data_IF_084471082285
#
_entry.id   IF_084471082285
#
_cell.length_a   1.000
_cell.length_b   1.000
_cell.length_c   1.000
_cell.angle_alpha   90.00
_cell.angle_beta   90.00
_cell.angle_gamma   90.00
#
_symmetry.space_group_name_H-M   'P 1'
#
loop_
_entity.id
_entity.type
_entity.pdbx_description
1 polymer ?
#
# COMPACT_ATOMS: atom_id res chain seq x y z
N UNK A 1 14.61 -0.74 24.52
CA UNK A 1 13.12 -0.87 24.65
C UNK A 1 13.51 0.11 23.84
N UNK A 2 12.98 0.03 22.75
CA UNK A 2 11.98 0.99 21.26
C UNK A 2 10.94 1.36 21.82
N UNK A 3 10.34 2.60 22.54
CA UNK A 3 9.08 3.36 22.34
C UNK A 3 8.42 2.91 21.71
N UNK A 4 6.93 2.28 21.97
CA UNK A 4 6.15 1.99 20.68
C UNK A 4 5.77 3.39 20.25
N UNK A 5 5.80 3.29 19.04
CA UNK A 5 5.45 4.53 18.27
C UNK A 5 3.59 5.30 18.41
N UNK A 6 3.19 6.47 18.47
CA UNK A 6 1.85 6.13 18.70
C UNK A 6 1.42 6.43 17.30
N UNK A 7 0.71 5.61 16.87
CA UNK A 7 -0.02 5.64 15.17
C UNK A 7 -1.86 5.81 15.41
N UNK A 8 -2.47 6.85 16.62
CA UNK A 8 -3.83 6.52 16.97
C UNK A 8 -4.51 7.58 16.31
N UNK A 9 -3.12 8.59 15.48
CA UNK A 9 -4.07 10.03 14.95
C UNK A 9 -3.34 9.90 13.44
N UNK A 10 -4.15 10.22 12.39
CA UNK A 10 -3.50 10.26 11.14
C UNK A 10 -1.91 11.49 10.99
N UNK A 11 -2.16 12.11 11.56
CA UNK A 11 -0.86 13.06 11.83
C UNK A 11 -0.08 12.24 12.65
N UNK A 12 0.05 11.69 13.23
CA UNK A 12 0.95 10.62 14.24
C UNK A 12 1.71 9.42 12.91
N UNK A 13 0.64 8.92 12.56
CA UNK A 13 1.08 8.00 11.25
C UNK A 13 1.86 8.72 10.28
N UNK A 14 1.38 9.77 9.36
CA UNK A 14 2.38 10.37 8.86
C UNK A 14 3.71 10.60 9.40
N UNK A 15 4.20 11.18 10.47
CA UNK A 15 5.25 11.41 11.27
C UNK A 15 6.17 10.31 11.08
N UNK A 16 5.13 8.96 11.26
CA UNK A 16 6.03 7.54 11.52
C UNK A 16 6.43 7.41 9.81
N UNK A 17 5.64 7.46 8.91
CA UNK A 17 6.14 7.58 7.30
C UNK A 17 7.04 7.71 7.22
N UNK A 18 7.21 9.08 7.26
CA UNK A 18 8.96 10.21 7.33
C UNK A 18 9.70 9.53 7.53
N UNK A 19 9.63 8.59 8.92
CA UNK A 19 11.01 8.13 9.47
C UNK A 19 11.55 6.83 8.67
N UNK A 20 10.28 6.31 7.58
CA UNK A 20 10.89 5.25 6.93
C UNK A 20 11.66 5.72 5.44
N UNK A 21 12.94 5.22 5.26
CA UNK A 21 13.69 5.30 4.42
C UNK A 21 12.84 4.47 3.35
N UNK A 22 12.49 5.10 2.13
CA UNK A 22 11.93 4.23 1.02
C UNK A 22 12.88 3.67 0.44
N UNK A 23 14.56 3.60 0.43
CA UNK A 23 15.51 2.55 -0.24
C UNK A 23 15.46 1.19 0.62
N UNK A 24 15.21 1.45 1.79
CA UNK A 24 15.34 0.37 3.07
C UNK A 24 14.29 0.02 3.89
N UNK A 25 12.94 0.16 3.22
CA UNK A 25 11.71 -0.16 4.22
C UNK A 25 11.62 -1.34 5.12
N UNK A 26 12.51 -2.62 4.85
CA UNK A 26 11.95 -3.73 5.94
C UNK A 26 12.09 -3.63 7.10
N UNK A 27 13.04 -2.86 7.53
CA UNK A 27 12.51 -2.69 9.18
C UNK A 27 11.63 -2.37 10.14
N UNK A 28 10.87 -1.67 8.55
CA UNK A 28 9.42 -0.79 9.32
C UNK A 28 7.98 -1.83 9.09
N UNK A 29 8.49 -2.97 8.47
CA UNK A 29 7.48 -3.80 7.56
C UNK A 29 5.72 -3.75 8.61
N UNK A 30 6.37 -4.37 10.27
CA UNK A 30 5.27 -4.54 10.49
C UNK A 30 4.65 -3.20 11.16
N UNK A 31 5.02 -1.86 11.26
CA UNK A 31 4.85 -0.55 11.34
C UNK A 31 3.94 -0.31 9.87
N UNK A 32 4.43 -0.53 9.19
CA UNK A 32 3.50 -0.28 7.61
C UNK A 32 1.99 -0.97 7.48
N UNK A 33 2.56 -2.23 7.64
CA UNK A 33 1.14 -3.14 8.24
C UNK A 33 0.03 -2.15 8.37
N UNK A 34 0.58 -1.90 10.12
CA UNK A 34 -0.13 -1.31 10.94
C UNK A 34 -0.97 0.24 10.81
N UNK A 35 -0.27 0.72 10.02
CA UNK A 35 -0.56 2.20 9.55
C UNK A 35 -1.26 2.14 8.76
N UNK A 36 -1.41 0.76 7.53
CA UNK A 36 -2.09 0.76 6.06
C UNK A 36 -3.65 -0.37 6.84
N UNK A 37 -3.45 -0.87 7.71
CA UNK A 37 -4.89 -1.01 8.29
C UNK A 37 -5.41 -0.06 9.08
N UNK A 38 -4.86 0.76 9.54
CA UNK A 38 -5.75 1.81 10.76
C UNK A 38 -6.07 2.83 9.26
N UNK A 39 -5.53 3.33 8.49
CA UNK A 39 -5.45 4.16 7.29
C UNK A 39 -6.96 4.08 6.68
N UNK A 40 -6.73 2.69 6.07
CA UNK A 40 -8.33 2.07 5.49
C UNK A 40 -9.54 1.86 6.43
N UNK A 41 -9.07 1.39 7.54
CA UNK A 41 -10.79 1.47 8.06
C UNK A 41 -11.10 2.66 8.85
N UNK A 42 -9.73 3.72 9.04
CA UNK A 42 -10.62 5.33 8.89
C UNK A 42 -11.52 6.07 7.73
N UNK A 43 -10.67 5.57 6.47
CA UNK A 43 -11.75 6.05 5.41
C UNK A 43 -12.19 5.36 5.30
N UNK A 44 -12.78 3.93 5.29
CA UNK A 44 -14.11 3.43 5.13
C UNK A 44 -15.07 3.36 6.50
N UNK A 45 -14.73 4.45 7.34
CA UNK A 45 -15.30 5.02 8.49
C UNK A 45 -16.54 5.84 8.19
N UNK A 46 -17.08 6.46 9.46
CA UNK A 46 -18.27 7.52 9.27
C UNK A 46 -17.36 8.67 9.49
N UNK A 47 -16.58 9.13 10.31
CA UNK A 47 -15.88 10.00 10.21
C UNK A 47 -15.04 9.87 8.82
N UNK A 48 -16.08 10.71 8.01
CA UNK A 48 -15.25 10.71 6.65
C UNK A 48 -14.50 12.47 6.74
N UNK A 49 -13.65 12.73 7.53
CA UNK A 49 -12.73 14.24 7.97
C UNK A 49 -12.78 14.90 6.60
N UNK A 50 -13.46 15.68 6.77
CA UNK A 50 -12.71 16.24 5.53
C UNK A 50 -11.12 17.01 5.54
N UNK A 51 -10.20 15.95 5.07
CA UNK A 51 -8.95 16.26 4.91
C UNK A 51 -7.69 15.97 4.18
N UNK A 52 -6.90 16.32 3.53
CA UNK A 52 -5.69 16.17 2.40
C UNK A 52 -5.27 14.69 3.02
N UNK A 53 -5.53 14.07 3.72
CA UNK A 53 -4.55 12.77 4.82
C UNK A 53 -5.07 11.20 3.72
N UNK A 54 -5.30 12.08 2.80
CA UNK A 54 -5.81 10.95 1.18
C UNK A 54 -4.48 9.92 0.90
N UNK A 55 -3.64 10.41 0.91
CA UNK A 55 -2.35 10.15 -0.02
C UNK A 55 -1.67 9.26 1.12
N UNK A 56 -1.85 9.09 2.61
CA UNK A 56 -1.10 8.38 3.38
C UNK A 56 -1.21 6.17 2.93
N UNK A 57 -2.60 6.17 2.33
CA UNK A 57 -2.59 4.63 2.48
C UNK A 57 -2.10 4.00 1.21
N UNK A 58 -1.95 5.19 0.14
CA UNK A 58 -0.73 4.67 -1.30
C UNK A 58 0.67 4.92 -0.94
N UNK A 59 1.30 5.99 -0.15
CA UNK A 59 2.41 5.89 0.43
C UNK A 59 2.72 4.58 0.86
N UNK A 60 1.69 4.33 2.09
CA UNK A 60 2.39 2.93 2.71
C UNK A 60 1.78 1.61 1.80
N UNK A 61 0.93 1.35 0.69
CA UNK A 61 1.03 0.93 0.11
C UNK A 61 2.07 0.38 -0.90
N UNK A 62 2.96 1.61 -1.32
CA UNK A 62 4.02 1.95 -1.80
C UNK A 62 5.24 1.49 -1.53
N UNK A 63 5.58 1.40 -0.05
CA UNK A 63 6.87 0.83 0.98
C UNK A 63 6.23 -1.11 1.09
N UNK A 64 5.06 -1.06 1.25
CA UNK A 64 4.49 -2.04 1.27
C UNK A 64 5.37 -3.33 0.16
N UNK A 65 4.54 -2.78 -1.26
CA UNK A 65 5.13 -3.04 -2.39
C UNK A 65 6.56 -3.25 -2.34
N UNK A 66 7.62 -2.00 -1.92
CA UNK A 66 9.04 -2.29 -1.83
C UNK A 66 9.54 -3.44 -1.41
N UNK A 67 8.83 -3.68 0.05
CA UNK A 67 9.18 -4.57 0.96
C UNK A 67 8.83 -6.13 0.31
N UNK A 68 8.20 -6.31 -0.51
CA UNK A 68 7.98 -7.56 -1.45
C UNK A 68 7.67 -8.81 -0.62
N UNK A 69 6.87 -8.30 0.47
CA UNK A 69 6.27 -9.55 1.33
C UNK A 69 5.17 -10.25 0.41
N UNK A 70 4.40 -11.60 -0.19
CA UNK A 70 3.47 -12.03 -1.04
C UNK A 70 2.42 -11.66 0.18
N UNK A 71 2.90 -11.64 1.59
CA UNK A 71 1.88 -12.04 2.58
C UNK A 71 1.00 -10.68 2.90
N UNK A 72 1.85 -9.33 1.86
CA UNK A 72 0.35 -8.17 2.13
C UNK A 72 -0.08 -7.88 0.73
N UNK A 73 0.20 -8.85 0.07
CA UNK A 73 -1.28 -8.93 -1.45
C UNK A 73 -2.84 -9.32 -0.80
N UNK A 74 -2.90 -10.07 0.15
CA UNK A 74 -4.07 -9.80 0.51
C UNK A 74 -4.91 -8.62 1.15
N UNK A 75 -3.82 -8.01 1.83
CA UNK A 75 -4.52 -6.44 2.27
C UNK A 75 -4.58 -5.89 0.96
N UNK A 76 -3.51 -5.50 0.57
CA UNK A 76 -3.49 -4.68 -0.64
C UNK A 76 -4.84 -5.24 -2.06
N UNK A 77 -5.16 -6.10 -1.81
CA UNK A 77 -5.92 -6.78 -2.71
C UNK A 77 -7.06 -6.10 -2.38
N UNK A 78 -7.68 -6.38 -0.52
CA UNK A 78 -8.55 -5.73 -0.11
C UNK A 78 -8.40 -4.33 0.04
N UNK A 79 -7.50 -3.35 -0.14
CA UNK A 79 -8.22 -2.20 -0.34
C UNK A 79 -8.26 -1.84 -1.93
N UNK A 80 -8.07 -2.54 -3.06
CA UNK A 80 -8.93 -2.21 -4.46
C UNK A 80 -9.73 -2.91 -4.43
N UNK A 81 -10.27 -4.26 -4.45
CA UNK A 81 -11.49 -4.73 -4.98
C UNK A 81 -12.50 -5.38 -3.39
N UNK A 82 -12.59 -5.08 -2.32
CA UNK A 82 -12.77 -5.58 -1.38
C UNK A 82 -13.15 -4.07 -0.53
N UNK A 83 -13.49 -3.31 -0.64
CA UNK A 83 -13.29 -1.94 0.06
C UNK A 83 -15.03 -1.34 -0.44
N UNK A 84 -15.44 -0.46 0.75
CA UNK A 84 -16.74 0.39 0.80
C UNK A 84 -16.64 1.86 0.07
N UNK A 85 -15.64 1.99 0.50
CA UNK A 85 -14.61 3.64 -0.02
C UNK A 85 -14.69 3.27 -1.85
N UNK A 86 -15.72 4.31 -2.73
CA UNK A 86 -15.42 3.97 -3.97
C UNK A 86 -14.69 4.82 -4.06
N UNK A 87 -13.72 5.75 -3.79
CA UNK A 87 -12.61 6.69 -4.13
C UNK A 87 -11.40 5.62 -4.27
N UNK A 88 -11.32 5.34 -3.02
CA UNK A 88 -10.47 4.18 -2.79
C UNK A 88 -10.08 3.22 -3.73
N UNK A 89 -11.48 2.22 -4.06
CA UNK A 89 -11.27 1.31 -4.89
C UNK A 89 -10.88 1.68 -6.38
N UNK A 90 -11.39 2.84 -6.85
CA UNK A 90 -11.04 3.56 -8.10
C UNK A 90 -9.81 3.94 -8.09
N UNK A 91 -8.99 4.41 -7.42
CA UNK A 91 -8.30 5.42 -7.15
C UNK A 91 -6.82 4.62 -7.01
N UNK A 92 -6.70 3.37 -6.26
CA UNK A 92 -5.88 2.36 -5.78
C UNK A 92 -5.06 1.77 -6.90
N UNK A 93 -4.37 1.57 -6.94
CA UNK A 93 -3.16 0.50 -8.00
C UNK A 93 -3.33 -0.61 -7.66
N UNK A 94 -3.64 -1.54 -8.65
CA UNK A 94 -3.74 -3.34 -9.05
C UNK A 94 -2.10 -3.63 -8.46
N UNK A 95 -1.28 -2.75 -9.51
CA UNK A 95 0.13 -3.02 -9.31
C UNK A 95 0.94 -3.01 -8.16
N UNK A 96 0.17 -2.73 -6.62
CA UNK A 96 0.55 -2.66 -5.71
C UNK A 96 0.52 -3.76 -5.09
N UNK A 97 -0.42 -4.30 -5.27
CA UNK A 97 -0.51 -5.80 -4.80
C UNK A 97 0.68 -6.92 -4.94
N UNK A 98 1.44 -6.37 -5.77
CA UNK A 98 2.76 -7.36 -7.07
C UNK A 98 3.91 -7.25 -6.25
N UNK A 99 4.37 -6.86 -5.23
CA UNK A 99 5.17 -6.26 -4.88
C UNK A 99 6.76 -7.35 -4.42
N UNK A 100 5.70 -8.50 -4.72
CA UNK A 100 6.90 -10.01 -4.44
C UNK A 100 7.16 -10.20 -6.21
N UNK A 101 6.49 -9.37 -6.43
CA UNK A 101 6.58 -9.95 -8.49
C UNK A 101 5.59 -10.84 -8.86
N UNK A 102 4.42 -10.82 -10.18
CA UNK A 102 3.73 -11.62 -10.61
C UNK A 102 3.62 -12.90 -10.06
N UNK A 103 4.64 -13.55 -10.29
CA UNK A 103 4.53 -15.09 -9.99
C UNK A 103 4.73 -15.34 -8.88
N UNK A 104 5.66 -14.90 -8.43
CA UNK A 104 5.59 -14.83 -6.54
C UNK A 104 4.67 -14.63 -5.76
N UNK A 105 3.84 -13.40 -5.91
CA UNK A 105 3.08 -13.36 -5.62
C UNK A 105 1.87 -14.06 -5.94
N UNK A 106 1.39 -14.36 -7.27
CA UNK A 106 0.29 -15.55 -7.79
C UNK A 106 0.69 -16.91 -6.86
N UNK A 107 1.36 -17.00 -6.92
CA UNK A 107 2.05 -18.51 -6.65
C UNK A 107 1.49 -18.76 -5.11
N UNK A 108 2.20 -18.11 -4.22
CA UNK A 108 2.03 -17.57 -2.62
C UNK A 108 0.42 -17.47 -2.76
N UNK A 109 -0.52 -16.88 -3.50
CA UNK A 109 -1.79 -16.76 -3.13
C UNK A 109 -2.49 -18.05 -3.45
N UNK A 110 -2.23 -18.84 -4.33
CA UNK A 110 -2.83 -20.14 -4.97
C UNK A 110 -2.24 -21.16 -3.37
N UNK A 111 -1.20 -21.02 -2.91
CA UNK A 111 -1.12 -21.91 -1.84
C UNK A 111 -1.34 -22.05 -0.46
N UNK A 112 -1.61 -20.69 -0.07
CA UNK A 112 -2.24 -20.01 0.86
C UNK A 112 -3.52 -19.85 0.78
N UNK A 113 -4.43 -20.61 -0.07
CA UNK A 113 -5.71 -20.68 -0.48
C UNK A 113 -6.67 -19.11 -0.24
N UNK A 114 -6.01 -18.68 -1.41
CA UNK A 114 -6.77 -17.05 -1.49
C UNK A 114 -6.74 -17.10 -3.47
N UNK A 115 -7.89 -18.15 -3.23
CA UNK A 115 -8.27 -18.98 -4.74
C UNK A 115 -9.15 -18.06 -5.86
N UNK A 116 -10.02 -16.95 -4.90
CA UNK A 116 -10.48 -16.05 -5.68
C UNK A 116 -9.71 -14.75 -6.11
N UNK A 117 -8.80 -14.59 -4.86
CA UNK A 117 -7.99 -13.21 -5.10
C UNK A 117 -6.85 -13.83 -6.60
N UNK A 118 -6.15 -15.32 -6.40
CA UNK A 118 -5.36 -15.70 -7.32
C UNK A 118 -5.98 -15.60 -8.62
N UNK A 119 -7.37 -16.01 -9.02
CA UNK A 119 -8.56 -16.10 -10.06
C UNK A 119 -8.12 -14.41 -10.96
N UNK A 120 -8.97 -13.95 -9.45
CA UNK A 120 -9.45 -12.33 -10.11
C UNK A 120 -7.67 -11.40 -10.60
N UNK A 121 -6.63 -11.43 -9.97
CA UNK A 121 -5.57 -11.08 -10.34
C UNK A 121 -5.27 -11.45 -11.77
N UNK A 122 -5.09 -12.96 -11.95
CA UNK A 122 -5.09 -13.70 -13.37
C UNK A 122 -5.54 -13.28 -14.35
N UNK A 123 -7.04 -12.86 -14.21
CA UNK A 123 -7.73 -12.34 -14.85
C UNK A 123 -7.02 -10.89 -15.17
N UNK A 124 -7.07 -10.41 -13.87
CA UNK A 124 -6.70 -8.93 -14.56
C UNK A 124 -5.38 -8.81 -15.82
N UNK A 125 -4.21 -9.33 -14.68
CA UNK A 125 -2.99 -9.54 -15.52
C UNK A 125 -3.31 -9.81 -16.92
N UNK A 126 -4.36 -10.54 -17.54
CA UNK A 126 -4.70 -11.13 -19.18
C UNK A 126 -5.49 -9.95 -20.05
N UNK A 127 -6.26 -9.55 -19.13
CA UNK A 127 -7.09 -8.18 -20.10
C UNK A 127 -5.86 -6.87 -20.05
N UNK A 128 -4.94 -6.85 -19.58
CA UNK A 128 -4.16 -5.34 -19.02
C UNK A 128 -2.75 -5.05 -20.35
N UNK A 129 -2.94 -4.54 -21.63
CA UNK A 129 -1.37 -4.28 -22.27
C UNK A 129 -0.63 -4.10 -21.20
N UNK A 130 0.34 -4.95 -21.01
CA UNK A 130 1.38 -5.31 -19.95
C UNK A 130 1.23 -4.15 -18.80
N UNK A 131 0.78 -3.63 -18.04
CA UNK A 131 1.02 -2.95 -16.84
C UNK A 131 2.36 -2.77 -16.32
N UNK A 132 3.29 -1.89 -16.64
CA UNK A 132 5.22 -2.16 -16.96
C UNK A 132 4.74 -1.87 -15.21
N UNK A 133 4.97 -2.84 -13.97
CA UNK A 133 4.88 -2.68 -12.35
C UNK A 133 6.35 -1.69 -12.14
N UNK A 134 7.33 -2.11 -12.91
CA UNK A 134 8.64 -0.80 -12.72
C UNK A 134 7.97 0.70 -13.01
N UNK A 135 7.52 0.62 -14.12
CA UNK A 135 7.04 2.01 -14.40
C UNK A 135 6.06 2.89 -14.22
N UNK A 136 4.96 2.00 -13.34
CA UNK A 136 4.69 2.62 -12.04
C UNK A 136 5.15 2.47 -10.83
N UNK A 137 6.00 1.72 -10.23
CA UNK A 137 6.88 1.64 -8.95
C UNK A 137 7.65 3.70 -8.88
N UNK A 138 8.55 3.32 -10.90
CA UNK A 138 9.29 4.39 -10.56
C UNK A 138 8.28 5.74 -10.47
N UNK A 139 7.19 5.92 -10.77
CA UNK A 139 6.22 6.91 -11.06
C UNK A 139 5.57 7.22 -9.81
N UNK A 140 4.87 6.08 -8.82
CA UNK A 140 5.09 6.11 -7.44
C UNK A 140 6.28 6.97 -6.83
N UNK A 141 7.06 6.35 -6.92
CA UNK A 141 8.31 7.20 -6.01
C UNK A 141 8.44 8.27 -6.25
N UNK A 142 8.28 8.48 -8.05
CA UNK A 142 8.64 9.89 -7.88
C UNK A 142 7.63 10.94 -7.64
N UNK A 143 6.67 10.62 -7.57
CA UNK A 143 5.45 11.43 -7.18
C UNK A 143 5.24 11.68 -5.60
N UNK A 144 5.72 10.49 -4.57
CA UNK A 144 5.38 10.55 -3.15
C UNK A 144 6.87 11.31 -2.63
N UNK A 145 8.02 10.78 -3.39
CA UNK A 145 9.46 11.43 -2.82
C UNK A 145 10.52 12.25 -3.47
N UNK A 146 11.00 12.59 -3.29
CA UNK A 146 12.33 13.39 -3.55
C UNK A 146 13.07 12.74 -3.96
N UNK A 147 14.05 13.21 -5.19
CA UNK A 147 15.26 12.36 -5.75
C UNK A 147 16.39 12.13 -4.66
N UNK A 148 16.21 12.72 -3.60
CA UNK A 148 16.98 12.10 -2.24
C UNK A 148 16.44 11.51 -1.60
N UNK A 149 15.21 10.91 -1.29
CA UNK A 149 14.06 10.14 -0.50
C UNK A 149 13.71 10.92 0.62
N UNK A 150 13.61 11.74 0.23
CA UNK A 150 12.51 12.55 1.64
C UNK A 150 10.82 12.20 1.27
N UNK A 151 10.07 12.11 1.64
CA UNK A 151 8.83 12.10 1.90
C UNK A 151 8.34 13.18 1.61
N UNK A 152 7.34 13.60 0.51
CA UNK A 152 6.48 14.89 -0.21
C UNK A 152 5.43 14.96 0.51
N UNK A 153 4.64 14.25 1.41
CA UNK A 153 3.17 14.92 1.90
C UNK A 153 3.64 16.09 2.48
N UNK A 154 2.40 16.95 1.91
CA UNK A 154 2.15 17.89 2.88
C UNK A 154 1.99 18.22 4.45
N UNK A 155 2.36 19.39 5.09
CA UNK A 155 1.79 19.31 6.48
C UNK A 155 0.35 19.20 6.39
N UNK A 156 -0.19 18.82 7.63
CA UNK A 156 -1.31 18.39 8.06
C UNK A 156 -1.52 19.52 9.14
#
# INVERSE_FOLDING_TARGET
>A
MAESLDLSSPASRREALRMVDVDEPGPYHAMLREIFDLERAWREGPEVGESDEYEQVYVTAFLLFLIGDPTDSPRLYGAKFRTGDMDLGIGFDAQAIFGAGRGDTLQWLLENGYTDEHARLSEWLSQSEDPKIDDWARHVRDYFYSPDGMLLLDPL
#
